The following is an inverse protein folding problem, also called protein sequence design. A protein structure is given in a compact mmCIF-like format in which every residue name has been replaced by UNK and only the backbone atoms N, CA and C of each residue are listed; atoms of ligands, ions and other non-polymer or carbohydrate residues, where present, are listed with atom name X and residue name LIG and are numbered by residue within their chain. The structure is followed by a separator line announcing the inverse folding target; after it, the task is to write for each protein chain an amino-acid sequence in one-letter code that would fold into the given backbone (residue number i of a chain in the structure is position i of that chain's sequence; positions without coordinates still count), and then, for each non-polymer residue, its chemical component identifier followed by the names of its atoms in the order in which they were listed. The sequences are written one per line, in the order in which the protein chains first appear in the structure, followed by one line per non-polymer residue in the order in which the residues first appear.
data_IF_441356971157
#
_entry.id   IF_441356971157
#
_cell.length_a   1.000
_cell.length_b   1.000
_cell.length_c   1.000
_cell.angle_alpha   90.00
_cell.angle_beta   90.00
_cell.angle_gamma   90.00
#
_symmetry.space_group_name_H-M   'P 1'
#
loop_
_entity.id
_entity.type
_entity.pdbx_description
1 polymer ?
#
# COMPACT_ATOMS: atom_id res chain seq x y z
N UNK A 1 23.37 0.44 10.57
CA UNK A 1 21.89 0.54 10.50
C UNK A 1 21.31 0.20 12.06
N UNK A 2 20.88 0.26 12.53
CA UNK A 2 19.67 0.36 13.74
C UNK A 2 19.02 -0.91 13.65
N UNK A 3 18.93 -1.87 14.23
CA UNK A 3 18.20 -3.01 13.98
C UNK A 3 16.74 -2.36 14.56
N UNK A 4 15.90 -3.07 13.82
CA UNK A 4 14.20 -2.90 14.57
C UNK A 4 14.38 -3.61 15.72
N UNK A 5 13.48 -2.63 16.33
CA UNK A 5 13.17 -2.97 17.90
C UNK A 5 11.71 -3.39 17.79
N UNK A 6 11.31 -4.77 17.79
CA UNK A 6 9.60 -5.18 17.75
C UNK A 6 9.30 -5.56 19.64
N UNK A 7 8.31 -4.73 20.01
CA UNK A 7 7.89 -4.89 20.88
C UNK A 7 6.11 -6.25 20.76
N UNK A 8 5.74 -6.36 22.27
CA UNK A 8 5.01 -6.89 22.26
C UNK A 8 3.41 -6.33 21.89
N UNK A 9 3.72 -4.82 21.87
CA UNK A 9 2.15 -4.49 21.74
C UNK A 9 2.28 -4.19 19.82
N UNK A 10 3.56 -4.31 19.00
CA UNK A 10 4.01 -4.06 17.56
C UNK A 10 3.12 -5.54 17.11
N UNK A 11 3.67 -6.78 18.28
CA UNK A 11 2.99 -7.88 17.74
C UNK A 11 1.34 -7.59 17.72
N UNK A 12 0.90 -7.44 18.66
CA UNK A 12 -0.28 -7.45 19.12
C UNK A 12 -1.16 -7.07 18.14
N UNK A 13 -0.50 -5.61 17.73
CA UNK A 13 -1.20 -4.57 16.81
C UNK A 13 -1.25 -5.56 15.20
N UNK A 14 -0.40 -6.16 14.93
CA UNK A 14 -0.12 -7.31 13.74
C UNK A 14 -0.68 -8.78 13.72
N UNK A 15 -1.36 -8.65 15.04
CA UNK A 15 -2.03 -10.35 14.94
C UNK A 15 -3.37 -9.87 14.87
N UNK A 16 -3.95 -10.29 13.49
CA UNK A 16 -5.24 -10.81 13.76
C UNK A 16 -5.13 -12.21 14.19
N UNK A 17 -6.76 -12.21 15.09
CA UNK A 17 -7.39 -13.53 15.87
C UNK A 17 -7.44 -14.58 14.96
N UNK A 18 -7.22 -14.56 14.06
CA UNK A 18 -7.04 -15.78 13.38
C UNK A 18 -5.60 -16.60 13.71
N UNK A 19 -5.51 -17.53 14.51
CA UNK A 19 -4.15 -18.14 15.57
C UNK A 19 -3.06 -19.02 14.31
N UNK A 20 -3.54 -19.08 13.09
CA UNK A 20 -2.92 -19.68 12.20
C UNK A 20 -2.01 -18.66 11.10
N UNK A 21 -2.28 -17.51 11.06
CA UNK A 21 -1.83 -16.56 10.42
C UNK A 21 -0.32 -15.96 10.76
N UNK A 22 1.06 -16.28 10.03
CA UNK A 22 2.37 -15.74 10.81
C UNK A 22 2.66 -14.80 11.02
N UNK A 23 3.65 -14.06 11.35
CA UNK A 23 3.68 -12.72 11.54
C UNK A 23 5.14 -12.48 11.13
N UNK A 24 4.91 -11.66 9.93
CA UNK A 24 6.38 -11.59 9.12
C UNK A 24 7.24 -10.27 9.99
N UNK A 25 8.11 -10.58 10.04
CA UNK A 25 9.27 -9.47 10.83
C UNK A 25 10.55 -9.39 9.82
N UNK A 26 10.97 -8.14 9.78
CA UNK A 26 12.43 -8.06 9.66
C UNK A 26 13.53 -8.94 9.90
N UNK A 27 14.71 -9.14 8.70
CA UNK A 27 15.35 -10.48 9.51
C UNK A 27 16.55 -9.90 10.17
N UNK A 28 16.59 -8.66 10.37
CA UNK A 28 17.53 -8.45 11.13
C UNK A 28 16.77 -7.74 12.63
N UNK A 29 15.69 -7.43 12.62
CA UNK A 29 14.72 -7.23 13.56
C UNK A 29 14.83 -8.06 14.58
N UNK A 30 15.01 -7.13 15.83
CA UNK A 30 14.99 -7.97 17.30
C UNK A 30 13.72 -7.77 18.12
N UNK A 31 13.42 -8.94 18.47
CA UNK A 31 11.93 -9.25 19.39
C UNK A 31 12.53 -8.69 21.14
N UNK A 32 11.51 -7.82 21.55
CA UNK A 32 11.80 -7.62 23.14
C UNK A 32 11.69 -9.07 23.45
N UNK A 33 12.01 -8.84 24.93
CA UNK A 33 11.48 -10.22 26.05
C UNK A 33 10.29 -10.18 25.95
N UNK A 34 9.38 -9.32 26.45
CA UNK A 34 7.82 -9.46 26.11
C UNK A 34 7.63 -9.91 24.63
N UNK A 35 7.90 -9.45 23.83
CA UNK A 35 7.63 -10.17 22.82
C UNK A 35 8.22 -11.35 22.12
N UNK A 36 8.92 -11.56 22.77
CA UNK A 36 9.09 -13.33 22.88
C UNK A 36 8.53 -14.49 23.46
N UNK A 37 7.86 -13.54 24.64
CA UNK A 37 7.09 -14.57 26.09
C UNK A 37 5.73 -14.32 25.26
N UNK A 38 5.16 -13.56 24.04
CA UNK A 38 4.00 -13.25 23.33
C UNK A 38 3.54 -14.06 22.04
N UNK A 39 4.86 -14.25 21.14
CA UNK A 39 5.04 -15.23 19.99
C UNK A 39 5.22 -16.77 21.27
N UNK A 40 5.64 -17.03 21.95
CA UNK A 40 5.53 -18.31 22.43
C UNK A 40 4.18 -18.77 22.96
N UNK A 41 3.31 -17.98 24.41
CA UNK A 41 2.61 -17.96 24.70
C UNK A 41 1.14 -18.28 23.52
N UNK A 42 1.13 -17.85 22.64
CA UNK A 42 0.14 -17.22 21.24
C UNK A 42 0.70 -18.79 20.32
N UNK A 43 1.68 -19.21 20.40
CA UNK A 43 2.17 -20.20 19.63
C UNK A 43 2.59 -19.63 17.88
N UNK A 44 2.71 -17.85 18.16
CA UNK A 44 2.57 -17.57 17.13
C UNK A 44 4.37 -18.19 15.79
N UNK A 45 3.74 -18.34 14.43
CA UNK A 45 4.46 -18.29 13.52
C UNK A 45 5.14 -17.23 13.43
N UNK A 46 6.45 -16.66 13.55
CA UNK A 46 7.51 -15.65 13.04
C UNK A 46 8.23 -16.24 11.68
N UNK A 47 7.85 -15.51 10.28
CA UNK A 47 8.38 -15.40 9.72
C UNK A 47 9.58 -14.09 9.71
N UNK A 48 10.77 -14.47 9.57
CA UNK A 48 11.89 -13.49 9.41
C UNK A 48 12.37 -13.51 7.72
N UNK A 49 12.18 -11.98 7.45
CA UNK A 49 12.17 -12.06 5.94
C UNK A 49 13.42 -10.66 5.56
N UNK A 50 14.52 -10.87 4.80
CA UNK A 50 15.45 -9.66 4.52
C UNK A 50 15.15 -8.63 4.60
N UNK A 51 15.73 -7.67 4.87
CA UNK A 51 14.93 -5.93 4.69
C UNK A 51 15.37 -6.08 3.52
N UNK A 52 15.28 -6.21 2.39
CA UNK A 52 15.43 -5.61 0.92
C UNK A 52 15.08 -4.09 0.47
N UNK A 53 16.58 -3.62 0.70
CA UNK A 53 16.52 -2.46 0.74
C UNK A 53 15.89 -1.75 -0.41
N UNK A 54 15.44 -0.57 -0.56
CA UNK A 54 15.12 0.09 -1.85
C UNK A 54 16.20 0.00 -2.91
N UNK A 55 15.74 -1.18 -3.64
CA UNK A 55 16.77 -1.17 -5.02
C UNK A 55 16.41 -0.42 -6.06
N UNK A 56 17.08 1.03 -5.87
CA UNK A 56 17.03 1.93 -6.84
C UNK A 56 16.52 1.07 -8.30
N UNK A 57 15.51 1.91 -9.28
CA UNK A 57 15.00 1.01 -10.28
C UNK A 57 15.84 1.11 -11.64
N UNK A 58 17.18 1.00 -11.41
CA UNK A 58 18.69 0.76 -12.02
C UNK A 58 18.83 -0.56 -12.02
N UNK A 59 18.33 -1.69 -12.91
CA UNK A 59 19.05 -2.94 -12.93
C UNK A 59 18.68 -4.07 -12.43
N UNK A 60 17.70 -4.45 -12.93
CA UNK A 60 17.74 -6.19 -12.61
C UNK A 60 18.79 -6.87 -12.44
N UNK A 61 19.20 -7.55 -11.20
CA UNK A 61 20.42 -8.24 -11.13
C UNK A 61 20.57 -9.40 -11.91
N UNK A 62 21.75 -9.10 -12.86
CA UNK A 62 21.42 -9.95 -13.74
C UNK A 62 22.96 -11.28 -13.13
N UNK A 63 22.44 -12.72 -13.53
CA UNK A 63 23.33 -13.49 -13.10
C UNK A 63 23.80 -14.71 -14.02
N UNK A 64 24.91 -14.97 -14.32
CA UNK A 64 25.33 -15.69 -15.75
C UNK A 64 24.29 -15.29 -17.36
N UNK A 65 24.16 -13.87 -17.71
CA UNK A 65 23.55 -12.97 -18.50
C UNK A 65 22.12 -13.46 -18.43
N UNK A 66 21.44 -13.60 -17.13
CA UNK A 66 20.04 -13.69 -17.11
C UNK A 66 19.52 -12.88 -16.21
N UNK A 67 18.03 -12.18 -16.04
CA UNK A 67 17.55 -11.94 -14.83
C UNK A 67 17.65 -12.48 -14.03
N UNK A 68 17.88 -11.77 -12.60
CA UNK A 68 17.68 -12.94 -11.92
C UNK A 68 16.24 -11.97 -10.38
N UNK A 69 15.29 -12.65 -10.58
CA UNK A 69 13.77 -12.16 -10.20
C UNK A 69 13.75 -13.05 -8.88
N UNK A 70 13.63 -12.11 -7.74
CA UNK A 70 13.35 -12.46 -6.13
C UNK A 70 11.75 -12.73 -6.04
N UNK A 71 11.57 -13.74 -5.44
CA UNK A 71 10.12 -14.23 -4.26
C UNK A 71 10.38 -13.66 -3.55
N UNK A 72 9.27 -12.17 -3.28
CA UNK A 72 9.38 -11.99 -1.77
C UNK A 72 8.68 -12.33 -0.35
N UNK A 73 7.89 -13.44 -0.67
CA UNK A 73 7.75 -14.19 0.01
C UNK A 73 8.42 -15.20 0.44
N UNK A 74 9.11 -15.89 0.15
CA UNK A 74 9.88 -17.29 0.12
C UNK A 74 11.37 -16.66 0.16
N UNK A 75 11.85 -15.62 -0.30
CA UNK A 75 13.19 -15.05 -0.76
C UNK A 75 13.67 -16.33 -2.53
N UNK A 76 13.08 -17.08 -2.64
CA UNK A 76 13.41 -17.80 -3.74
C UNK A 76 13.70 -17.31 -5.08
N UNK A 77 14.91 -17.52 -6.09
CA UNK A 77 15.67 -16.44 -6.95
C UNK A 77 14.93 -17.50 -8.21
N UNK A 78 14.68 -16.65 -9.46
CA UNK A 78 14.84 -17.63 -10.59
C UNK A 78 15.19 -16.67 -11.59
N UNK A 79 15.21 -16.94 -12.73
CA UNK A 79 15.83 -16.51 -13.79
C UNK A 79 14.43 -15.96 -15.10
N UNK A 80 13.27 -16.41 -14.68
CA UNK A 80 12.42 -16.38 -15.57
C UNK A 80 11.17 -16.02 -14.70
N UNK A 81 9.97 -15.05 -14.64
CA UNK A 81 8.65 -14.64 -13.77
C UNK A 81 7.88 -15.61 -14.53
N UNK A 82 7.27 -16.23 -13.10
CA UNK A 82 6.04 -16.91 -13.17
C UNK A 82 5.08 -16.30 -13.69
N UNK A 83 4.25 -17.01 -14.55
CA UNK A 83 2.73 -16.15 -14.59
C UNK A 83 2.09 -15.70 -13.79
N UNK A 84 1.91 -16.55 -12.77
CA UNK A 84 1.20 -16.17 -11.49
C UNK A 84 1.51 -15.06 -11.27
N UNK A 85 2.67 -14.64 -10.96
CA UNK A 85 3.53 -13.47 -10.32
C UNK A 85 3.72 -12.35 -10.78
N UNK A 86 3.77 -11.04 -10.50
CA UNK A 86 3.81 -9.83 -10.83
C UNK A 86 4.71 -9.04 -10.33
N UNK A 87 5.63 -8.09 -10.50
CA UNK A 87 6.90 -7.30 -10.07
C UNK A 87 6.12 -6.37 -9.04
N UNK A 88 6.31 -6.73 -7.65
CA UNK A 88 5.69 -5.53 -6.72
C UNK A 88 7.15 -4.02 -6.80
N UNK A 89 7.86 -4.30 -6.77
CA UNK A 89 9.41 -3.14 -6.94
C UNK A 89 10.58 -3.94 -7.87
N UNK A 90 11.09 -3.21 -8.69
CA UNK A 90 12.52 -3.46 -9.20
C UNK A 90 12.26 -5.19 -10.01
N UNK A 91 13.52 -6.06 -9.37
CA UNK A 91 13.54 -7.57 -9.51
C UNK A 91 12.15 -8.34 -8.32
N UNK A 92 11.80 -7.52 -7.26
CA UNK A 92 10.60 -8.45 -6.31
C UNK A 92 9.63 -8.38 -7.04
N UNK A 93 9.39 -10.24 -7.04
CA UNK A 93 8.00 -10.87 -7.18
C UNK A 93 6.96 -11.14 -6.35
N UNK A 94 5.66 -11.35 -6.81
CA UNK A 94 4.87 -11.30 -5.78
C UNK A 94 3.76 -12.12 -6.37
N UNK A 95 2.72 -12.98 -5.56
CA UNK A 95 1.71 -13.34 -6.59
C UNK A 95 0.67 -12.35 -6.69
N UNK A 96 -0.44 -12.43 -7.77
CA UNK A 96 -1.09 -11.37 -8.47
C UNK A 96 -2.06 -11.13 -7.42
N UNK A 97 -2.57 -11.96 -6.40
CA UNK A 97 -3.08 -12.15 -5.72
C UNK A 97 -2.96 -11.32 -4.06
N UNK A 98 -1.73 -10.68 -4.08
CA UNK A 98 -0.84 -10.32 -3.04
C UNK A 98 -2.03 -8.64 -2.78
N UNK A 99 -2.15 -8.51 -1.50
CA UNK A 99 -2.82 -7.29 -1.01
C UNK A 99 -2.47 -5.99 -1.98
N UNK A 100 -0.87 -6.14 -1.96
CA UNK A 100 -0.44 -4.82 -2.45
C UNK A 100 -0.92 -4.51 -3.92
N UNK A 101 -0.73 -5.79 -4.71
CA UNK A 101 -1.81 -5.97 -6.00
C UNK A 101 -3.13 -5.34 -6.50
N UNK A 102 -3.98 -6.21 -5.33
CA UNK A 102 -5.18 -5.87 -5.05
C UNK A 102 -5.54 -4.46 -4.63
N UNK A 103 -4.45 -3.92 -4.20
CA UNK A 103 -5.36 -2.20 -3.34
C UNK A 103 -4.49 -1.64 -4.81
N UNK A 104 -3.36 -1.84 -5.90
CA UNK A 104 -3.17 -1.50 -6.92
C UNK A 104 -4.22 -1.29 -8.05
N UNK A 105 -5.18 -2.28 -8.07
CA UNK A 105 -6.06 -2.43 -8.71
C UNK A 105 -7.43 -2.08 -8.55
N UNK A 106 -7.53 -1.86 -7.08
CA UNK A 106 -8.78 -0.94 -6.28
C UNK A 106 -8.46 0.46 -6.94
N UNK A 107 -7.20 0.83 -6.82
CA UNK A 107 -7.05 2.29 -7.40
C UNK A 107 -7.27 2.83 -8.59
N UNK A 108 -6.69 1.75 -9.79
CA UNK A 108 -6.38 1.60 -11.17
C UNK A 108 -8.46 1.63 -11.61
N UNK A 109 -9.58 0.90 -10.45
CA UNK A 109 -10.59 0.80 -10.90
C UNK A 109 -11.39 1.94 -10.43
N UNK A 110 -11.05 2.84 -9.24
CA UNK A 110 -11.43 4.41 -8.81
C UNK A 110 -10.81 5.25 -9.75
N UNK A 111 -10.25 5.02 -10.37
CA UNK A 111 -9.38 6.15 -11.13
C UNK A 111 -10.13 5.97 -12.79
N UNK A 112 -10.66 4.54 -13.42
CA UNK A 112 -11.26 4.60 -14.22
C UNK A 112 -12.82 5.07 -14.09
N UNK A 113 -13.57 4.92 -12.44
CA UNK A 113 -14.36 5.34 -12.84
C UNK A 113 -14.61 7.17 -12.78
N UNK A 114 -13.70 7.60 -12.49
CA UNK A 114 -13.40 9.18 -11.70
C UNK A 114 -13.19 9.33 -13.76
N UNK A 115 -12.66 8.88 -14.39
CA UNK A 115 -12.88 9.31 -15.53
C UNK A 115 -14.01 8.92 -16.78
N UNK A 116 -14.90 8.08 -16.31
CA UNK A 116 -16.02 8.19 -17.03
C UNK A 116 -16.80 9.06 -15.96
N UNK A 117 -16.84 9.36 -15.29
CA UNK A 117 -17.92 10.73 -14.68
C UNK A 117 -17.60 11.71 -15.51
N UNK A 118 -15.67 12.01 -15.33
CA UNK A 118 -15.23 13.30 -16.06
C UNK A 118 -16.20 13.81 -17.72
N UNK A 119 -15.80 12.26 -18.71
CA UNK A 119 -16.69 12.00 -19.79
C UNK A 119 -17.56 12.58 -19.68
N UNK A 120 -18.92 12.08 -18.88
CA UNK A 120 -20.26 12.56 -18.24
C UNK A 120 -20.36 14.12 -18.11
N UNK A 121 -19.38 14.80 -16.65
CA UNK A 121 -19.20 15.87 -17.06
C UNK A 121 -18.98 16.91 -18.23
N UNK A 122 -18.03 16.57 -18.64
CA UNK A 122 -17.72 17.64 -19.95
C UNK A 122 -18.74 17.37 -20.76
N UNK A 123 -19.74 16.02 -21.41
CA UNK A 123 -20.73 16.04 -22.32
C UNK A 123 -22.18 17.48 -21.38
N UNK A 124 -22.14 17.13 -20.11
CA UNK A 124 -23.21 17.77 -19.22
C UNK A 124 -22.75 19.15 -19.08
N UNK A 125 -21.57 20.14 -19.66
CA UNK A 125 -20.83 21.47 -19.53
C UNK A 125 -20.76 21.33 -17.81
N UNK A 126 -20.64 20.67 -16.70
CA UNK A 126 -20.26 20.67 -15.50
C UNK A 126 -18.82 20.93 -15.50
N UNK A 127 -18.33 22.22 -15.46
CA UNK A 127 -16.86 22.64 -15.58
C UNK A 127 -16.06 22.82 -13.92
N UNK A 128 -17.43 22.91 -13.05
CA UNK A 128 -16.69 22.62 -11.67
C UNK A 128 -16.65 21.38 -11.07
N UNK A 129 -17.90 20.31 -10.95
CA UNK A 129 -17.28 18.39 -11.36
C UNK A 129 -16.31 18.70 -12.07
N UNK A 130 -16.28 18.73 -12.96
CA UNK A 130 -15.15 18.41 -13.99
C UNK A 130 -13.34 18.88 -13.77
N UNK A 131 -13.20 19.98 -13.20
CA UNK A 131 -12.12 20.23 -12.59
C UNK A 131 -12.12 19.54 -10.68
N UNK A 132 -13.37 19.40 -10.14
CA UNK A 132 -12.52 18.65 -8.52
C UNK A 132 -12.87 16.82 -8.90
N UNK A 133 -12.96 16.37 -10.25
CA UNK A 133 -13.04 14.89 -10.57
C UNK A 133 -11.84 15.02 -11.00
N UNK A 134 -10.76 15.59 -11.15
CA UNK A 134 -9.39 15.99 -12.32
C UNK A 134 -8.72 15.69 -11.19
N UNK A 135 -8.96 17.07 -10.03
CA UNK A 135 -8.03 16.86 -9.09
C UNK A 135 -8.25 15.94 -8.01
N UNK A 136 -9.29 15.08 -7.51
CA UNK A 136 -9.21 13.66 -7.39
C UNK A 136 -8.46 12.94 -7.80
N UNK A 137 -8.64 12.37 -9.31
CA UNK A 137 -7.58 12.01 -10.48
C UNK A 137 -6.48 11.87 -10.13
N UNK A 138 -5.82 13.07 -9.86
CA UNK A 138 -4.60 13.94 -9.96
C UNK A 138 -4.36 12.90 -8.20
N UNK A 139 -5.09 12.99 -7.18
CA UNK A 139 -4.60 12.76 -5.80
C UNK A 139 -4.50 11.01 -5.92
N UNK A 140 -5.31 10.38 -6.37
CA UNK A 140 -5.41 9.07 -6.76
C UNK A 140 -4.39 8.31 -7.27
N UNK A 141 -3.68 9.14 -8.48
CA UNK A 141 -2.58 8.96 -9.39
C UNK A 141 -1.00 9.12 -8.43
N UNK A 142 -1.45 9.84 -7.48
CA UNK A 142 0.00 10.47 -6.14
C UNK A 142 -0.22 9.35 -4.97
N UNK A 143 -1.20 8.63 -4.67
CA UNK A 143 -1.11 7.41 -4.16
C UNK A 143 -0.62 6.10 -5.03
N UNK A 144 -1.56 6.07 -6.07
CA UNK A 144 -0.61 5.16 -7.19
C UNK A 144 0.82 4.73 -7.07
N UNK A 145 1.35 6.32 -7.20
CA UNK A 145 3.05 6.43 -7.41
C UNK A 145 3.33 6.38 -6.26
N UNK A 146 3.26 6.68 -5.18
CA UNK A 146 3.32 6.75 -3.65
C UNK A 146 3.84 5.19 -3.41
N UNK A 147 2.57 4.40 -3.05
CA UNK A 147 2.85 2.71 -3.49
C UNK A 147 3.44 2.10 -4.30
N UNK A 148 3.70 2.35 -5.74
CA UNK A 148 4.93 1.47 -6.67
C UNK A 148 5.70 2.04 -6.04
N UNK A 149 6.67 3.04 -5.48
CA UNK A 149 7.72 3.83 -5.66
C UNK A 149 8.06 3.19 -4.04
N UNK A 150 7.13 3.02 -3.32
CA UNK A 150 7.32 2.39 -1.59
C UNK A 150 8.67 3.37 -1.16
N UNK A 151 7.11 4.77 -1.04
CA UNK A 151 7.87 5.83 -0.58
C UNK A 151 6.24 6.63 0.04
N UNK A 152 6.75 7.37 0.99
CA UNK A 152 5.40 8.29 2.13
C UNK A 152 4.97 8.92 1.06
N UNK A 153 3.52 8.87 1.40
CA UNK A 153 2.53 9.74 0.40
C UNK A 153 3.30 11.21 0.56
N UNK A 154 3.59 12.06 -0.11
CA UNK A 154 3.90 13.60 -0.43
C UNK A 154 2.87 14.49 0.55
N UNK A 155 2.59 15.39 1.47
CA UNK A 155 1.59 16.29 1.93
C UNK A 155 0.73 16.94 1.19
N UNK A 156 -0.02 17.38 0.86
CA UNK A 156 -0.89 17.98 -0.40
C UNK A 156 -2.29 17.98 -0.02
N UNK A 157 -3.20 19.09 -0.90
CA UNK A 157 -3.98 19.41 -0.68
C UNK A 157 -5.18 18.32 -1.82
N UNK A 158 -6.37 18.12 -1.41
CA UNK A 158 -7.28 17.81 -2.34
C UNK A 158 -8.43 18.49 -2.73
N UNK A 159 -9.23 18.95 -3.18
CA UNK A 159 -9.91 20.03 -3.26
C UNK A 159 -9.87 21.15 -2.69
N UNK A 160 -8.83 21.59 -2.80
CA UNK A 160 -8.12 22.76 -2.05
C UNK A 160 -7.96 23.24 -0.72
N UNK A 161 -8.18 21.70 0.01
CA UNK A 161 -8.31 21.23 1.12
C UNK A 161 -7.11 20.26 1.67
N UNK A 162 -6.72 20.74 2.74
CA UNK A 162 -5.39 19.56 3.60
C UNK A 162 -6.31 18.53 4.10
N UNK A 163 -5.46 17.86 4.64
CA UNK A 163 -5.69 16.76 5.72
C UNK A 163 -6.52 16.91 7.19
N UNK A 164 -6.16 18.28 7.07
CA UNK A 164 -7.10 18.45 8.69
C UNK A 164 -8.53 18.93 8.18
N UNK A 165 -8.48 19.72 7.18
CA UNK A 165 -9.62 20.57 6.70
C UNK A 165 -10.52 19.03 5.99
N UNK A 166 -10.16 18.69 5.28
CA UNK A 166 -10.90 17.49 5.05
C UNK A 166 -11.45 16.31 5.66
N UNK A 167 -10.42 16.18 7.19
CA UNK A 167 -11.18 15.67 8.41
C UNK A 167 -12.12 16.54 8.82
N UNK A 168 -11.56 17.61 9.32
CA UNK A 168 -13.29 18.60 9.43
C UNK A 168 -14.19 18.91 8.92
N UNK A 169 -14.13 18.54 7.45
CA UNK A 169 -15.55 18.49 6.51
C UNK A 169 -16.30 17.46 6.88
N UNK A 170 -15.68 16.12 7.06
CA UNK A 170 -16.20 14.94 7.13
C UNK A 170 -16.80 14.78 8.59
N UNK A 171 -16.31 15.14 9.70
CA UNK A 171 -17.14 15.45 10.87
C UNK A 171 -18.20 16.22 11.09
N UNK A 172 -18.19 17.53 10.03
CA UNK A 172 -19.61 18.35 9.95
C UNK A 172 -19.47 18.80 8.61
N UNK A 173 -20.49 17.74 8.36
CA UNK A 173 -21.10 17.83 6.88
C UNK A 173 -22.03 18.78 6.43
N UNK A 174 -23.06 19.25 7.75
CA UNK A 174 -24.19 20.00 7.85
C UNK A 174 -23.78 21.28 7.94
N UNK A 175 -22.23 21.79 8.22
CA UNK A 175 -21.96 23.10 8.92
C UNK A 175 -20.75 23.05 7.43
N UNK A 176 -20.40 22.26 7.17
CA UNK A 176 -19.43 22.81 5.73
C UNK A 176 -19.83 22.67 4.81
N UNK A 177 -20.55 21.80 3.88
CA UNK A 177 -21.56 21.15 2.98
C UNK A 177 -22.59 21.93 2.72
N UNK A 178 -23.79 22.08 3.96
CA UNK A 178 -25.24 22.22 3.74
C UNK A 178 -26.33 21.02 3.63
N UNK A 179 -25.82 19.78 3.66
CA UNK A 179 -26.51 18.92 3.73
C UNK A 179 -26.34 17.98 4.54
N UNK A 180 -27.61 17.36 4.75
CA UNK A 180 -27.65 16.48 5.94
C UNK A 180 -26.69 15.33 5.77
N UNK A 181 -26.19 14.62 6.87
CA UNK A 181 -25.27 13.45 6.84
C UNK A 181 -26.34 12.07 6.08
N UNK A 182 -25.43 11.20 5.02
CA UNK A 182 -26.23 10.66 4.18
C UNK A 182 -26.19 9.01 5.68
N UNK A 183 -27.26 9.15 5.71
CA UNK A 183 -27.77 7.69 6.53
C UNK A 183 -27.59 6.50 5.38
N UNK A 184 -26.98 5.30 6.19
CA UNK A 184 -26.91 4.34 5.24
C UNK A 184 -28.04 3.39 5.47
#
# INVERSE_FOLDING_TARGET
MKAELITDSDLRARWSYRADDPITISADAVLTPCAQEFVRDHHIEIIRRPKYGAMSRSKIPMQNGKPVFVNLETGRECAEKPEEMTHLRGNLLVFKTHPRIAFRGQLDSLLAEILLLQSRAHQDGETALLADLEDLAGFTRRILGAEVKDEPLAEGQVLGMDAAQIRHASHNIKGTLGIEHPIP
#
